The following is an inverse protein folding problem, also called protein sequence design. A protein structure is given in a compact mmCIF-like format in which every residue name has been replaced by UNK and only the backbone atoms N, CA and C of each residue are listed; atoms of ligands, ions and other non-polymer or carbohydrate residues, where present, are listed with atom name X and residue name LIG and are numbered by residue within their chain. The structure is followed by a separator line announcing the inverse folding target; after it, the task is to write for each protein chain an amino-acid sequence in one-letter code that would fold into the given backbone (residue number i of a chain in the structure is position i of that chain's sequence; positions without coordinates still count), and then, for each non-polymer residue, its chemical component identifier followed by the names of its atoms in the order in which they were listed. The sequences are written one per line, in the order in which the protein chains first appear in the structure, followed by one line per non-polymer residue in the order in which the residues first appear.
data_IF_830707062644
#
_entry.id   IF_830707062644
#
_cell.length_a   1.000
_cell.length_b   1.000
_cell.length_c   1.000
_cell.angle_alpha   90.00
_cell.angle_beta   90.00
_cell.angle_gamma   90.00
#
_symmetry.space_group_name_H-M   'P 1'
#
loop_
_entity.id
_entity.type
_entity.pdbx_description
1 polymer ?
#
# COMPACT_ATOMS: atom_id res chain seq x y z
N UNK A 1 -15.32 -4.97 2.26
CA UNK A 1 -13.47 -3.91 2.38
C UNK A 1 -13.98 -2.72 2.17
N UNK A 2 -13.98 -1.36 2.67
CA UNK A 2 -14.47 -0.25 2.00
C UNK A 2 -13.33 -0.39 0.33
N UNK A 3 -13.77 0.08 -1.07
CA UNK A 3 -13.10 0.11 -2.10
C UNK A 3 -11.72 1.05 -1.73
N UNK A 4 -10.84 0.27 -1.95
CA UNK A 4 -8.97 1.17 -1.59
C UNK A 4 -9.50 2.01 -2.57
N UNK A 5 -9.62 3.55 -2.24
CA UNK A 5 -9.93 4.83 -3.37
C UNK A 5 -8.21 4.61 -4.31
N UNK A 6 -7.78 4.81 -5.65
CA UNK A 6 -7.13 5.51 -6.30
C UNK A 6 -6.34 6.21 -5.87
N UNK A 7 -5.16 6.08 -5.79
CA UNK A 7 -4.28 7.30 -6.11
C UNK A 7 -5.49 8.81 -6.36
N UNK A 8 -4.81 9.69 -5.25
CA UNK A 8 -5.49 10.97 -5.37
C UNK A 8 -5.34 11.34 -6.87
N UNK A 9 -3.75 11.61 -7.47
CA UNK A 9 -3.13 12.12 -8.65
C UNK A 9 -4.24 11.86 -9.73
N UNK A 10 -4.27 10.13 -9.89
CA UNK A 10 -5.37 9.39 -10.75
C UNK A 10 -6.73 9.82 -10.93
N UNK A 11 -7.34 10.06 -9.69
CA UNK A 11 -9.11 10.92 -9.68
C UNK A 11 -8.47 12.54 -10.01
N UNK A 12 -7.80 13.02 -9.70
CA UNK A 12 -7.73 14.10 -10.64
C UNK A 12 -7.55 14.45 -11.93
N UNK A 13 -6.52 13.47 -12.49
CA UNK A 13 -6.75 13.61 -13.76
C UNK A 13 -7.51 12.88 -14.92
N UNK A 14 -8.28 11.93 -14.08
CA UNK A 14 -9.53 11.65 -14.46
C UNK A 14 -10.88 12.15 -14.09
N UNK A 15 -10.48 12.86 -13.28
CA UNK A 15 -12.16 13.89 -13.19
C UNK A 15 -12.24 15.23 -13.74
N UNK A 16 -11.04 15.82 -14.37
CA UNK A 16 -10.33 17.02 -14.68
C UNK A 16 -10.38 16.67 -16.54
N UNK A 17 -10.01 15.36 -16.69
CA UNK A 17 -10.45 15.23 -18.27
C UNK A 17 -12.03 14.75 -18.83
N UNK A 18 -12.61 14.11 -17.77
CA UNK A 18 -14.30 13.44 -17.87
C UNK A 18 -14.71 14.37 -16.71
N UNK A 19 -15.01 15.62 -16.86
CA UNK A 19 -15.75 16.20 -15.30
C UNK A 19 -17.13 15.30 -15.35
N UNK A 20 -18.07 15.24 -13.97
CA UNK A 20 -18.71 15.06 -13.85
C UNK A 20 -19.58 16.38 -13.98
N UNK A 21 -20.86 15.72 -14.32
CA UNK A 21 -22.34 16.79 -14.32
C UNK A 21 -22.38 17.51 -13.51
N UNK A 22 -22.27 16.87 -12.10
CA UNK A 22 -22.04 18.22 -10.81
C UNK A 22 -20.71 17.83 -9.84
N UNK A 23 -20.28 18.73 -9.37
CA UNK A 23 -19.36 18.60 -8.23
C UNK A 23 -19.83 19.29 -7.16
N UNK A 24 -20.24 19.30 -5.88
CA UNK A 24 -20.28 19.20 -4.65
C UNK A 24 -19.50 19.82 -3.71
N UNK A 25 -18.88 20.61 -3.15
CA UNK A 25 -18.16 20.94 -2.28
C UNK A 25 -18.98 21.52 -1.01
N UNK A 26 -18.77 20.64 0.43
CA UNK A 26 -19.33 20.86 1.41
C UNK A 26 -18.82 20.81 2.61
N UNK A 27 -18.33 22.16 3.02
CA UNK A 27 -17.34 22.69 4.19
C UNK A 27 -18.78 23.56 5.06
N UNK A 28 -17.67 23.47 6.26
CA UNK A 28 -18.76 24.38 7.51
C UNK A 28 -17.84 25.86 7.32
N UNK A 29 -16.90 25.68 6.02
CA UNK A 29 -16.35 27.18 5.46
C UNK A 29 -17.06 27.74 4.70
N UNK A 30 -17.56 27.54 3.96
CA UNK A 30 -18.20 27.74 2.52
C UNK A 30 -16.41 28.26 1.38
N UNK A 31 -15.69 27.79 1.50
CA UNK A 31 -14.53 28.31 0.46
C UNK A 31 -14.65 26.99 -0.39
N UNK A 32 -14.01 28.18 -1.21
CA UNK A 32 -14.05 27.73 -2.48
C UNK A 32 -12.16 26.06 -2.33
N UNK A 33 -13.08 25.06 -2.41
CA UNK A 33 -11.86 24.32 -3.25
C UNK A 33 -12.11 23.63 -3.99
N UNK A 34 -11.50 23.56 -5.31
CA UNK A 34 -11.45 22.95 -6.69
C UNK A 34 -10.67 22.20 -6.96
N UNK A 35 -10.34 21.30 -6.35
CA UNK A 35 -9.28 20.13 -6.65
C UNK A 35 -9.12 19.64 -8.04
N UNK A 36 -10.38 19.88 -8.78
CA UNK A 36 -10.70 18.40 -9.69
C UNK A 36 -10.83 19.53 -11.21
N UNK A 37 -11.09 21.30 -11.00
CA UNK A 37 -11.29 22.18 -12.13
C UNK A 37 -12.33 21.45 -12.46
N UNK A 38 -13.32 21.25 -11.67
CA UNK A 38 -15.19 21.14 -12.23
C UNK A 38 -15.94 21.19 -10.97
N UNK A 39 -15.91 22.39 -10.45
CA UNK A 39 -16.46 22.76 -9.09
C UNK A 39 -18.16 23.19 -9.69
N UNK A 40 -19.08 22.86 -9.24
CA UNK A 40 -20.22 23.45 -9.66
C UNK A 40 -21.03 23.86 -8.57
N UNK A 41 -21.20 23.67 -7.22
CA UNK A 41 -21.76 23.53 -6.06
C UNK A 41 -21.19 23.83 -4.64
N UNK A 42 -21.14 24.66 -4.23
CA UNK A 42 -20.57 24.74 -2.82
C UNK A 42 -21.98 25.14 -1.72
N UNK A 43 -21.83 23.56 -1.21
CA UNK A 43 -22.94 24.16 0.86
C UNK A 43 -21.95 24.48 1.27
N UNK A 44 -22.50 25.30 2.17
CA UNK A 44 -21.85 25.81 3.59
C UNK A 44 -22.45 24.69 4.66
N UNK A 45 -22.36 24.19 5.27
CA UNK A 45 -22.88 23.12 5.93
C UNK A 45 -21.75 22.24 6.61
N UNK A 46 -22.07 21.74 7.81
CA UNK A 46 -21.03 20.11 8.52
C UNK A 46 -21.57 19.22 7.15
N UNK A 47 -20.54 18.56 6.86
CA UNK A 47 -20.78 16.59 5.89
C UNK A 47 -21.43 16.38 6.39
N UNK A 48 -21.64 16.19 7.75
CA UNK A 48 -22.25 15.15 8.68
C UNK A 48 -24.11 15.42 8.56
N UNK A 49 -23.96 16.42 9.09
CA UNK A 49 -25.15 17.03 8.50
C UNK A 49 -26.01 16.80 7.17
N UNK A 50 -25.45 17.12 6.38
CA UNK A 50 -25.45 17.24 4.87
C UNK A 50 -26.18 16.04 4.54
N UNK A 51 -25.40 14.77 4.88
CA UNK A 51 -25.45 13.61 4.35
C UNK A 51 -26.95 12.94 5.37
N UNK A 52 -27.17 13.53 6.00
CA UNK A 52 -28.30 13.12 6.69
C UNK A 52 -29.46 13.52 6.55
N UNK A 53 -29.88 14.70 5.94
CA UNK A 53 -30.53 15.40 5.53
C UNK A 53 -30.63 14.81 4.00
N UNK A 54 -29.86 14.91 3.21
CA UNK A 54 -29.96 13.87 2.03
C UNK A 54 -30.33 12.70 1.86
N UNK A 55 -29.84 11.51 2.80
CA UNK A 55 -30.65 10.61 2.86
C UNK A 55 -32.18 10.51 3.07
N UNK A 56 -32.54 11.28 4.10
CA UNK A 56 -33.91 11.83 4.37
C UNK A 56 -34.45 11.97 3.64
N UNK A 57 -34.37 12.48 2.52
CA UNK A 57 -34.91 13.06 1.48
C UNK A 57 -34.46 12.29 -0.24
N UNK A 58 -34.05 11.23 -0.04
CA UNK A 58 -33.67 10.39 -1.05
C UNK A 58 -34.93 9.14 -0.46
N UNK A 59 -35.66 8.69 -1.46
CA UNK A 59 -36.60 7.46 -1.77
C UNK A 59 -35.40 6.10 -1.46
N UNK A 60 -35.86 5.52 -0.68
CA UNK A 60 -35.23 4.09 -0.77
C UNK A 60 -35.06 3.31 -1.77
N UNK A 61 -34.84 3.64 -2.79
CA UNK A 61 -35.22 2.58 -4.12
C UNK A 61 -34.04 1.83 -4.23
N UNK A 62 -33.87 0.64 -4.39
CA UNK A 62 -32.79 -0.41 -4.41
C UNK A 62 -32.39 0.27 -5.63
N UNK A 63 -31.37 0.35 -5.63
CA UNK A 63 -30.21 0.74 -6.88
C UNK A 63 -28.98 -0.54 -7.10
N UNK A 64 -28.40 -1.06 -8.11
CA UNK A 64 -27.90 -2.21 -8.50
C UNK A 64 -26.47 -1.56 -8.54
N UNK A 65 -26.31 -0.57 -8.42
CA UNK A 65 -25.18 -0.23 -7.91
C UNK A 65 -23.86 -0.76 -7.00
N UNK A 66 -24.49 -1.23 -6.54
CA UNK A 66 -23.45 -1.87 -5.16
C UNK A 66 -23.02 -2.99 -6.15
N UNK A 67 -24.11 -3.67 -6.82
CA UNK A 67 -23.80 -4.66 -7.62
C UNK A 67 -23.03 -5.01 -8.91
N UNK A 68 -23.35 -4.00 -9.41
CA UNK A 68 -22.75 -3.76 -10.54
C UNK A 68 -20.98 -3.45 -10.24
N UNK A 69 -20.23 -3.05 -8.99
CA UNK A 69 -19.29 -2.81 -9.09
C UNK A 69 -18.72 -3.84 -8.51
N UNK A 70 -19.63 -4.70 -7.55
CA UNK A 70 -18.65 -5.82 -7.12
C UNK A 70 -18.44 -7.10 -8.06
N UNK A 71 -19.51 -6.90 -9.18
CA UNK A 71 -19.26 -7.90 -10.79
C UNK A 71 -18.57 -7.20 -11.30
N UNK A 72 -18.05 -5.85 -11.49
CA UNK A 72 -16.83 -5.77 -12.25
C UNK A 72 -15.33 -5.51 -11.38
N UNK A 73 -15.43 -5.52 -10.32
CA UNK A 73 -14.07 -5.91 -9.06
C UNK A 73 -13.61 -7.25 -9.27
N UNK A 74 -14.57 -8.24 -9.64
CA UNK A 74 -14.74 -9.86 -9.77
C UNK A 74 -13.62 -10.05 -10.87
N UNK A 75 -13.57 -9.12 -12.10
CA UNK A 75 -13.65 -8.99 -13.53
C UNK A 75 -11.86 -8.66 -13.76
N UNK A 76 -11.70 -7.99 -12.04
CA UNK A 76 -10.38 -7.28 -12.73
C UNK A 76 -9.16 -8.70 -11.84
N UNK A 77 -8.54 -9.75 -12.89
CA UNK A 77 -7.53 -10.39 -12.78
C UNK A 77 -6.71 -9.53 -11.24
N UNK A 78 -6.32 -10.54 -10.02
CA UNK A 78 -4.96 -10.43 -9.85
C UNK A 78 -4.04 -10.47 -10.89
N UNK A 79 -3.08 -9.62 -10.40
CA UNK A 79 -1.31 -9.85 -11.08
C UNK A 79 -0.68 -11.55 -10.67
N UNK A 80 -0.34 -12.02 -11.64
CA UNK A 80 0.68 -13.14 -11.91
C UNK A 80 2.10 -12.54 -12.83
N UNK A 81 2.72 -12.31 -11.92
CA UNK A 81 4.18 -11.63 -12.27
C UNK A 81 5.22 -12.57 -11.71
N UNK A 82 6.31 -12.06 -12.62
CA UNK A 82 7.68 -12.90 -12.04
C UNK A 82 8.34 -12.09 -10.75
N UNK A 83 9.20 -12.92 -10.49
CA UNK A 83 10.28 -12.31 -9.06
C UNK A 83 10.04 -10.65 -9.39
N UNK A 84 9.13 -10.09 -8.62
CA UNK A 84 9.20 -8.38 -8.57
C UNK A 84 8.96 -8.08 -6.61
N UNK A 85 8.76 -6.68 -6.32
CA UNK A 85 7.95 -6.42 -5.30
C UNK A 85 6.31 -6.22 -4.92
N UNK A 86 5.90 -6.46 -6.22
CA UNK A 86 4.79 -6.75 -6.50
C UNK A 86 4.43 -8.49 -6.44
N UNK A 87 5.00 -9.36 -7.01
CA UNK A 87 4.89 -10.90 -6.58
C UNK A 87 5.41 -11.09 -5.21
N UNK A 88 6.43 -10.63 -4.32
CA UNK A 88 6.59 -11.21 -3.24
C UNK A 88 5.52 -10.40 -1.80
N UNK A 89 5.05 -8.91 -2.28
CA UNK A 89 3.61 -8.78 -1.31
C UNK A 89 2.04 -9.96 -2.01
N UNK A 90 2.19 -10.19 -3.27
CA UNK A 90 0.96 -11.44 -3.49
C UNK A 90 1.51 -12.32 -2.74
N UNK A 91 2.50 -12.90 -2.90
CA UNK A 91 2.73 -14.44 -2.26
C UNK A 91 2.64 -13.94 -0.57
N UNK A 92 2.85 -12.81 -0.09
CA UNK A 92 2.94 -12.92 1.51
C UNK A 92 1.27 -12.93 1.81
N UNK A 93 0.17 -11.74 0.88
CA UNK A 93 -0.99 -11.75 1.26
C UNK A 93 -1.69 -12.93 1.32
N UNK A 94 -1.21 -13.76 0.43
CA UNK A 94 -1.82 -14.91 -0.03
C UNK A 94 -1.15 -16.19 0.81
N UNK A 95 -0.52 -16.04 1.70
CA UNK A 95 0.72 -17.36 2.96
C UNK A 95 -0.09 -16.54 4.14
N UNK A 96 -0.83 -15.75 3.91
CA UNK A 96 -0.95 -14.88 5.49
C UNK A 96 -1.53 -15.90 6.32
N UNK A 97 -1.14 -16.17 7.83
CA UNK A 97 -1.98 -17.00 8.77
C UNK A 97 -3.40 -15.90 9.93
N UNK A 98 -4.39 -16.81 9.66
CA UNK A 98 -5.86 -16.02 9.65
C UNK A 98 -5.67 -16.92 11.85
N UNK A 99 -6.00 -15.34 12.83
CA UNK A 99 -5.83 -14.24 12.08
C UNK A 99 -4.40 -13.78 12.24
N UNK A 100 -4.12 -12.45 11.76
CA UNK A 100 -3.31 -11.93 11.80
C UNK A 100 -3.34 -10.37 11.70
N UNK A 101 -2.32 -9.39 12.23
CA UNK A 101 -2.39 -8.06 11.54
C UNK A 101 -1.45 -7.63 10.24
N UNK A 102 -1.74 -7.21 9.23
CA UNK A 102 -0.83 -6.54 8.32
C UNK A 102 -1.28 -5.01 8.45
N UNK A 103 -0.08 -4.65 7.95
CA UNK A 103 1.01 -3.17 8.72
C UNK A 103 1.12 -3.18 7.11
N UNK A 104 0.74 -2.51 6.44
CA UNK A 104 0.94 -1.62 5.25
C UNK A 104 1.50 -0.24 5.08
N UNK A 105 3.11 -0.06 5.21
CA UNK A 105 3.90 1.43 4.65
C UNK A 105 3.05 2.36 3.47
N UNK A 106 3.24 3.40 3.43
CA UNK A 106 3.18 4.48 2.46
C UNK A 106 4.08 4.24 1.03
N UNK A 107 3.81 4.72 0.07
CA UNK A 107 4.08 5.07 -1.27
C UNK A 107 4.18 3.59 -2.16
N UNK A 108 4.96 2.87 -3.05
CA UNK A 108 4.19 1.84 -4.01
C UNK A 108 4.03 0.34 -2.57
N UNK A 109 4.38 0.26 -1.88
CA UNK A 109 4.02 -1.04 -0.64
C UNK A 109 2.29 -1.28 -0.57
N UNK A 110 1.61 0.39 -0.50
CA UNK A 110 0.11 0.05 -0.06
C UNK A 110 -0.42 0.01 -1.46
N UNK A 111 0.09 0.86 -2.81
CA UNK A 111 -0.93 0.34 -4.01
C UNK A 111 -0.19 -0.60 -4.20
N UNK A 112 0.52 -1.67 -4.65
CA UNK A 112 1.07 -3.20 -4.64
C UNK A 112 -0.15 -3.81 -4.30
N UNK A 113 -0.41 -3.68 -2.69
CA UNK A 113 -0.95 -4.27 -1.95
C UNK A 113 -2.83 -4.57 -1.75
N UNK A 114 -3.13 -3.35 -2.87
CA UNK A 114 -4.49 -3.35 -3.58
C UNK A 114 -4.68 -4.35 -4.18
N UNK A 115 -3.90 -4.94 -5.15
CA UNK A 115 -4.04 -5.48 -6.49
C UNK A 115 -4.54 -7.14 -6.08
N UNK A 116 -4.36 -7.36 -4.68
CA UNK A 116 -4.75 -8.86 -4.22
C UNK A 116 -5.62 -8.79 -3.25
N UNK A 117 -6.29 -9.53 -2.88
CA UNK A 117 -7.83 -9.80 -2.02
C UNK A 117 -7.25 -10.33 -0.86
N UNK A 118 -6.83 -9.71 0.18
CA UNK A 118 -6.88 -9.97 1.69
C UNK A 118 -7.59 -10.33 2.34
N UNK A 119 -7.02 -11.79 2.92
CA UNK A 119 -8.34 -13.23 3.67
C UNK A 119 -8.84 -11.97 4.73
N UNK A 120 -10.25 -12.32 4.89
CA UNK A 120 -11.44 -11.77 5.70
C UNK A 120 -11.18 -11.45 7.31
N UNK A 121 -9.84 -12.17 7.77
CA UNK A 121 -9.88 -12.25 8.92
C UNK A 121 -8.39 -11.64 8.95
N UNK A 122 -7.90 -10.84 8.37
CA UNK A 122 -6.84 -10.15 8.66
C UNK A 122 -7.09 -8.61 8.78
N UNK A 123 -6.45 -7.68 9.89
CA UNK A 123 -6.67 -6.62 10.15
C UNK A 123 -5.74 -5.95 9.46
N UNK A 124 -5.84 -4.88 8.69
CA UNK A 124 -5.50 -4.09 7.63
C UNK A 124 -5.19 -2.97 8.84
N UNK A 125 -3.70 -2.38 8.78
CA UNK A 125 -3.47 -1.30 9.55
C UNK A 125 -2.19 -0.39 8.35
N UNK A 126 -3.12 0.73 8.52
CA UNK A 126 -1.87 2.12 7.39
C UNK A 126 -1.77 3.26 7.59
N UNK A 127 -0.89 4.24 7.98
CA UNK A 127 -0.95 5.15 8.37
C UNK A 127 -1.03 6.06 6.60
N UNK A 128 -1.99 6.69 6.54
CA UNK A 128 -2.50 7.38 5.32
C UNK A 128 -2.75 8.92 5.75
N UNK A 129 -2.59 9.30 6.69
CA UNK A 129 -2.94 10.43 7.33
C UNK A 129 -2.72 11.58 6.24
N UNK A 130 -1.40 12.07 6.14
CA UNK A 130 -0.43 12.82 5.12
C UNK A 130 0.40 11.95 4.03
N UNK A 131 0.11 10.68 4.19
CA UNK A 131 0.92 10.03 2.72
C UNK A 131 2.94 10.23 2.92
N UNK A 132 3.16 10.13 4.31
CA UNK A 132 4.70 10.49 4.49
C UNK A 132 5.19 8.80 4.38
N UNK A 133 6.21 8.85 4.41
CA UNK A 133 6.88 7.28 4.92
C UNK A 133 7.75 6.97 5.51
N UNK A 134 7.69 8.20 6.85
CA UNK A 134 8.30 7.92 7.83
C UNK A 134 6.77 7.47 8.73
N UNK A 135 7.36 6.67 9.97
CA UNK A 135 6.08 6.83 11.04
C UNK A 135 5.53 5.30 10.95
N UNK A 136 5.81 4.65 9.65
CA UNK A 136 4.84 3.57 9.51
C UNK A 136 5.74 2.54 10.26
N UNK A 137 7.01 2.13 10.33
CA UNK A 137 7.37 0.82 11.41
C UNK A 137 7.12 1.13 12.92
N UNK A 138 7.23 2.55 13.49
CA UNK A 138 7.41 3.01 14.83
C UNK A 138 5.81 2.55 15.28
N UNK A 139 4.83 2.91 14.25
CA UNK A 139 3.09 2.50 14.41
C UNK A 139 2.85 0.96 14.66
N UNK A 140 3.46 0.48 13.50
CA UNK A 140 3.48 -1.22 13.96
C UNK A 140 4.23 -1.85 14.87
N UNK A 141 5.61 -1.02 15.09
CA UNK A 141 6.05 -1.89 16.05
C UNK A 141 5.22 -1.34 17.23
N UNK A 142 4.51 -0.72 17.89
CA UNK A 142 3.62 0.39 19.04
C UNK A 142 2.28 -0.73 18.98
N UNK A 143 1.63 -0.97 18.08
CA UNK A 143 0.83 -2.18 18.01
C UNK A 143 0.73 -3.47 18.32
N UNK A 144 1.96 -3.85 17.51
CA UNK A 144 2.64 -5.33 17.76
C UNK A 144 2.88 -5.70 19.53
N UNK A 145 3.54 -4.83 19.92
CA UNK A 145 4.18 -4.50 21.16
C UNK A 145 2.41 -4.68 22.33
N UNK A 146 1.43 -4.16 21.96
CA UNK A 146 0.29 -3.95 22.56
C UNK A 146 -0.92 -5.12 21.76
N UNK A 147 -0.61 -5.94 21.24
CA UNK A 147 -1.24 -7.65 20.03
C UNK A 147 -0.60 -8.73 20.39
N UNK A 148 -1.33 -9.30 20.68
CA UNK A 148 -0.84 -11.27 20.79
C UNK A 148 -0.90 -11.52 19.38
N UNK A 149 -1.41 -10.74 18.30
CA UNK A 149 -1.22 -11.53 16.88
C UNK A 149 -0.32 -11.34 16.81
N UNK A 150 0.22 -12.25 15.60
CA UNK A 150 1.05 -12.38 14.50
C UNK A 150 1.04 -10.85 13.61
N UNK A 151 2.53 -10.09 13.67
CA UNK A 151 2.03 -8.92 13.30
C UNK A 151 3.10 -8.87 11.94
N UNK A 152 2.45 -8.80 10.61
CA UNK A 152 3.18 -8.62 9.27
C UNK A 152 3.51 -7.44 8.87
N UNK A 153 4.48 -6.79 8.55
CA UNK A 153 4.77 -5.26 8.54
C UNK A 153 5.17 -6.07 6.97
N UNK A 154 5.06 -4.79 6.19
CA UNK A 154 5.23 -4.48 4.65
C UNK A 154 5.64 -2.90 4.59
N UNK A 155 7.04 -3.11 4.10
CA UNK A 155 7.58 -1.62 4.16
C UNK A 155 8.64 -1.69 3.23
N UNK A 156 8.97 -0.38 2.45
CA UNK A 156 9.92 -0.05 1.48
C UNK A 156 11.26 0.00 2.15
N UNK A 157 12.32 0.19 1.42
CA UNK A 157 13.38 0.31 1.78
C UNK A 157 14.13 2.03 2.76
N UNK A 158 13.40 2.94 1.94
CA UNK A 158 13.70 4.25 2.47
C UNK A 158 12.62 4.39 3.79
N UNK A 159 11.39 4.56 3.78
CA UNK A 159 10.64 4.44 4.84
C UNK A 159 11.23 3.21 6.17
N UNK A 160 11.91 2.07 5.91
CA UNK A 160 12.39 1.05 6.57
C UNK A 160 13.19 2.28 7.61
N UNK A 161 14.27 2.50 6.40
CA UNK A 161 16.24 3.52 7.07
C UNK A 161 15.15 5.43 7.78
N UNK A 162 14.03 5.57 7.04
CA UNK A 162 14.07 6.47 7.94
C UNK A 162 13.59 6.25 9.17
N UNK A 163 12.85 5.34 9.43
CA UNK A 163 12.15 4.63 10.66
C UNK A 163 12.73 3.80 11.61
N UNK A 164 13.83 3.40 11.33
CA UNK A 164 14.39 1.95 11.53
C UNK A 164 15.12 2.35 13.51
N UNK A 165 14.90 3.48 13.55
CA UNK A 165 14.92 3.61 15.17
C UNK A 165 13.53 3.28 15.42
N UNK A 166 12.29 2.93 15.60
CA UNK A 166 11.74 1.92 16.20
C UNK A 166 12.10 0.65 17.03
N UNK A 167 13.14 -0.25 16.18
CA UNK A 167 13.97 -1.14 16.79
C UNK A 167 14.99 -1.04 17.81
N UNK A 168 15.28 0.03 18.23
CA UNK A 168 16.80 0.35 18.89
C UNK A 168 16.40 0.22 20.49
N UNK A 169 14.80 0.40 20.91
CA UNK A 169 14.88 -0.06 22.28
C UNK A 169 13.94 -1.53 22.74
N UNK A 170 14.41 -2.57 21.87
CA UNK A 170 13.92 -3.71 21.96
C UNK A 170 12.85 -4.00 23.11
N UNK A 171 11.69 -3.38 23.10
CA UNK A 171 10.16 -3.57 23.54
C UNK A 171 9.56 -4.56 22.93
N UNK A 172 9.91 -5.25 22.16
CA UNK A 172 9.17 -6.10 21.53
C UNK A 172 9.16 -7.46 21.23
N UNK A 173 8.19 -8.42 20.65
CA UNK A 173 8.07 -9.77 21.09
C UNK A 173 8.55 -10.01 19.63
N UNK A 174 8.61 -11.82 19.44
CA UNK A 174 8.28 -13.02 18.20
C UNK A 174 7.57 -12.38 17.45
N UNK A 175 6.53 -11.80 18.18
CA UNK A 175 5.25 -11.71 16.95
C UNK A 175 5.46 -10.85 15.89
N UNK A 176 6.78 -10.07 15.32
CA UNK A 176 7.06 -9.33 14.32
C UNK A 176 7.34 -9.89 13.32
N UNK A 177 6.74 -9.95 11.97
CA UNK A 177 7.55 -9.91 10.99
C UNK A 177 7.36 -9.13 9.60
N UNK A 178 8.75 -8.61 9.23
CA UNK A 178 8.85 -7.80 8.41
C UNK A 178 9.70 -7.93 7.46
N UNK A 179 8.69 -8.06 5.97
CA UNK A 179 9.11 -7.86 4.50
C UNK A 179 9.54 -6.36 4.40
N UNK A 180 10.70 -6.89 3.68
CA UNK A 180 11.51 -5.01 3.71
C UNK A 180 11.54 -5.56 1.86
N UNK A 181 10.68 -4.73 1.47
CA UNK A 181 11.68 -4.22 0.21
C UNK A 181 12.08 -3.37 -0.46
N UNK A 182 13.66 -4.04 -0.88
CA UNK A 182 14.48 -3.27 -1.07
C UNK A 182 15.05 -3.07 -2.38
N UNK A 183 14.36 -2.08 -2.94
CA UNK A 183 14.72 -1.63 -5.02
C UNK A 183 15.75 -0.85 -4.70
N UNK A 184 16.63 -0.72 -3.72
CA UNK A 184 17.63 0.74 -3.88
C UNK A 184 17.22 2.33 -3.89
N UNK A 185 15.86 2.61 -3.24
CA UNK A 185 15.64 3.76 -3.58
C UNK A 185 14.12 4.06 -3.64
N UNK A 186 13.84 5.47 -4.29
CA UNK A 186 11.94 5.76 -4.56
C UNK A 186 11.87 5.44 -5.54
N UNK A 187 10.81 3.82 -6.02
CA UNK A 187 10.91 3.61 -7.40
C UNK A 187 9.56 4.46 -7.68
N UNK A 188 8.80 4.78 -7.29
CA UNK A 188 7.57 5.81 -7.18
C UNK A 188 7.72 6.79 -8.34
N UNK A 189 9.09 7.60 -8.22
CA UNK A 189 9.21 8.38 -8.80
C UNK A 189 9.96 7.93 -10.66
N UNK A 190 9.76 6.79 -10.61
CA UNK A 190 9.92 6.43 -11.82
C UNK A 190 8.90 6.57 -13.09
N UNK A 191 7.79 6.48 -12.18
CA UNK A 191 6.24 6.30 -12.65
C UNK A 191 5.68 7.61 -13.36
N UNK A 192 6.81 8.68 -12.22
CA UNK A 192 5.69 9.87 -12.67
C UNK A 192 6.06 10.39 -14.59
N UNK A 193 5.12 11.02 -14.71
CA UNK A 193 5.81 12.13 -16.16
C UNK A 193 6.77 13.02 -16.09
N UNK A 194 7.72 12.85 -16.83
CA UNK A 194 8.57 14.13 -16.98
C UNK A 194 9.61 14.06 -15.75
N UNK A 195 10.18 12.88 -15.13
CA UNK A 195 10.98 12.81 -14.13
C UNK A 195 12.31 12.91 -15.56
N UNK A 196 13.06 13.52 -15.17
CA UNK A 196 14.45 13.53 -15.69
C UNK A 196 15.22 11.97 -15.32
N UNK A 197 15.99 11.69 -15.89
CA UNK A 197 16.71 9.95 -15.19
C UNK A 197 18.11 10.95 -15.56
N UNK A 198 18.56 11.92 -15.13
CA UNK A 198 19.91 12.66 -14.63
C UNK A 198 20.25 11.53 -13.40
N UNK A 199 21.68 11.89 -12.82
CA UNK A 199 22.30 11.15 -11.92
C UNK A 199 21.74 12.31 -10.82
N UNK A 200 21.39 13.36 -10.97
CA UNK A 200 21.18 14.45 -9.59
C UNK A 200 19.52 13.95 -9.13
N UNK A 201 19.21 13.61 -10.69
CA UNK A 201 17.78 12.89 -10.60
C UNK A 201 17.51 11.58 -9.25
N UNK A 202 18.60 10.81 -9.45
CA UNK A 202 18.81 9.86 -9.06
C UNK A 202 19.14 9.65 -7.19
N UNK A 203 20.10 10.74 -7.53
CA UNK A 203 20.68 11.26 -6.12
C UNK A 203 19.83 11.81 -5.03
N UNK A 204 18.81 12.85 -5.56
CA UNK A 204 18.41 13.60 -4.88
C UNK A 204 17.04 13.43 -4.51
N UNK A 205 16.37 12.85 -5.97
CA UNK A 205 14.90 12.52 -5.76
C UNK A 205 14.45 11.28 -5.45
N UNK A 206 15.37 10.42 -6.09
CA UNK A 206 15.02 8.77 -5.91
C UNK A 206 15.65 8.20 -4.51
N UNK A 207 16.58 9.25 -4.19
CA UNK A 207 17.48 8.76 -2.69
C UNK A 207 18.10 7.24 -2.87
N UNK A 208 18.55 7.24 -4.55
CA UNK A 208 19.56 5.72 -4.65
C UNK A 208 20.65 5.58 -3.87
N UNK A 209 20.36 4.54 -2.76
CA UNK A 209 21.40 4.03 -2.34
C UNK A 209 21.67 2.04 -2.49
N UNK A 210 22.70 1.69 -2.00
CA UNK A 210 23.05 0.56 -1.37
C UNK A 210 22.98 0.03 -0.48
N UNK A 211 22.20 0.67 0.92
CA UNK A 211 21.93 -0.21 1.88
C UNK A 211 21.16 -0.99 2.40
N UNK A 212 21.71 -2.26 3.46
CA UNK A 212 20.70 -3.21 3.75
C UNK A 212 20.56 -3.52 5.22
N UNK A 213 19.31 -4.22 5.65
CA UNK A 213 19.30 -3.49 7.01
C UNK A 213 19.57 -5.07 7.46
N UNK A 214 20.43 -5.52 7.07
CA UNK A 214 21.08 -7.01 7.57
C UNK A 214 21.94 -6.61 8.84
N UNK A 215 22.58 -5.90 9.10
CA UNK A 215 23.76 -5.98 10.31
C UNK A 215 22.89 -5.07 11.31
N UNK A 216 21.95 -3.94 10.90
CA UNK A 216 20.83 -4.03 12.17
C UNK A 216 19.83 -4.70 12.41
N UNK A 217 19.41 -5.41 11.88
CA UNK A 217 18.33 -7.04 12.11
C UNK A 217 18.99 -7.72 12.85
N UNK A 218 20.18 -8.26 12.34
CA UNK A 218 20.84 -8.87 13.31
C UNK A 218 21.26 -8.36 14.73
N UNK A 219 21.72 -7.47 14.89
CA UNK A 219 21.94 -6.52 16.31
C UNK A 219 20.70 -6.60 16.70
N UNK A 220 19.71 -6.20 16.46
CA UNK A 220 18.39 -6.24 17.26
C UNK A 220 17.56 -7.45 17.74
N UNK A 221 18.18 -8.88 17.44
CA UNK A 221 17.42 -10.18 17.24
C UNK A 221 16.59 -10.18 16.35
N UNK A 222 16.64 -10.01 15.23
CA UNK A 222 16.10 -10.83 14.30
C UNK A 222 16.56 -11.73 13.71
N UNK A 223 15.48 -12.75 13.18
CA UNK A 223 16.64 -13.75 12.07
C UNK A 223 15.92 -12.82 10.55
N UNK A 224 17.29 -12.65 10.01
CA UNK A 224 17.44 -11.97 8.74
C UNK A 224 17.66 -13.12 7.80
N UNK A 225 16.61 -12.46 6.43
CA UNK A 225 16.46 -13.83 5.05
C UNK A 225 16.61 -12.86 4.17
N UNK A 226 17.65 -13.34 3.36
CA UNK A 226 17.93 -11.92 1.87
C UNK A 226 17.10 -12.86 1.29
N UNK A 227 16.61 -11.98 0.26
CA UNK A 227 16.05 -13.19 -0.77
C UNK A 227 16.19 -12.03 -1.94
N UNK A 228 17.09 -12.65 -3.18
CA UNK A 228 17.36 -12.19 -4.50
C UNK A 228 16.66 -12.59 -5.99
N UNK A 229 15.79 -14.13 -5.53
CA UNK A 229 15.06 -14.17 -6.76
C UNK A 229 14.18 -15.43 -6.28
N UNK A 230 12.99 -15.97 -7.02
CA UNK A 230 12.03 -16.55 -7.04
C UNK A 230 11.94 -17.94 -5.66
N UNK A 231 12.93 -18.56 -6.10
CA UNK A 231 13.31 -20.03 -5.42
C UNK A 231 13.43 -19.57 -3.78
N UNK A 232 14.29 -18.41 -4.18
CA UNK A 232 14.43 -17.93 -2.17
C UNK A 232 13.08 -16.90 -1.57
N UNK A 233 12.51 -16.61 -2.64
CA UNK A 233 11.30 -16.09 -1.84
C UNK A 233 10.07 -17.03 -1.64
N UNK A 234 9.92 -18.18 -2.51
CA UNK A 234 9.31 -19.42 -2.05
C UNK A 234 9.69 -19.99 -0.76
N UNK A 235 10.99 -19.97 -1.08
CA UNK A 235 11.24 -21.42 0.14
C UNK A 235 10.89 -20.23 1.47
N UNK A 236 11.66 -18.78 1.32
CA UNK A 236 11.57 -18.07 2.77
C UNK A 236 10.25 -17.51 3.23
N UNK A 237 9.13 -17.73 2.18
CA UNK A 237 7.69 -17.36 2.59
C UNK A 237 7.12 -18.98 3.51
N UNK A 238 7.60 -19.94 3.07
CA UNK A 238 6.85 -20.83 4.02
C UNK A 238 7.41 -20.75 5.48
N UNK A 239 8.88 -20.11 5.65
CA UNK A 239 9.24 -20.06 7.22
C UNK A 239 8.49 -18.47 7.68
N UNK A 240 8.47 -17.79 6.85
CA UNK A 240 8.12 -16.36 7.86
C UNK A 240 6.26 -16.42 7.50
N UNK A 241 5.81 -17.28 7.43
CA UNK A 241 4.18 -17.35 7.06
C UNK A 241 3.65 -18.41 8.17
N UNK A 242 4.75 -19.34 8.82
CA UNK A 242 4.28 -20.54 9.33
C UNK A 242 4.06 -19.48 11.21
N UNK A 243 2.76 -20.09 11.15
CA UNK A 243 2.25 -19.73 12.82
C UNK A 243 2.70 -19.94 14.21
N UNK A 244 3.80 -21.20 13.91
CA UNK A 244 4.80 -21.39 15.25
C UNK A 244 5.44 -21.26 15.70
N UNK A 245 5.71 -21.09 17.27
CA UNK A 245 5.85 -19.74 18.25
C UNK A 245 7.51 -19.53 17.74
N UNK A 246 7.68 -18.70 16.53
CA UNK A 246 9.33 -18.02 16.88
C UNK A 246 9.49 -17.70 17.86
N UNK A 247 10.82 -17.64 18.46
CA UNK A 247 11.53 -17.55 19.74
C UNK A 247 11.94 -15.58 19.18
N UNK A 248 12.27 -15.56 18.00
CA UNK A 248 12.85 -14.28 17.39
C UNK A 248 11.78 -14.10 16.43
N UNK A 249 11.87 -12.26 16.85
CA UNK A 249 10.76 -11.65 15.22
C UNK A 249 11.88 -11.98 13.74
N UNK A 250 11.36 -11.73 13.23
CA UNK A 250 11.91 -12.15 11.74
C UNK A 250 11.78 -10.90 10.67
N UNK A 251 12.80 -10.63 9.81
CA UNK A 251 13.12 -9.51 8.63
C UNK A 251 13.36 -10.17 7.58
N UNK A 252 13.01 -10.29 6.77
CA UNK A 252 13.23 -10.81 5.33
C UNK A 252 13.42 -9.73 4.34
N UNK A 253 14.46 -9.53 4.12
CA UNK A 253 14.97 -8.64 2.90
C UNK A 253 15.09 -8.72 1.30
N UNK A 254 13.96 -8.67 0.58
CA UNK A 254 13.94 -8.79 -0.39
C UNK A 254 14.16 -7.73 -1.68
N UNK A 255 15.24 -8.07 -2.41
CA UNK A 255 16.13 -7.58 -3.09
C UNK A 255 15.07 -7.26 -4.74
N UNK A 256 15.04 -6.30 -5.38
CA UNK A 256 14.05 -5.85 -6.52
C UNK A 256 15.15 -5.29 -7.58
N UNK A 257 14.43 -4.97 -8.91
CA UNK A 257 14.63 -3.84 -9.42
C UNK A 257 13.79 -3.19 -10.08
N UNK A 258 13.96 -2.07 -9.48
CA UNK A 258 12.73 -0.72 -9.89
C UNK A 258 12.23 -0.55 -11.00
N UNK A 259 13.71 -0.75 -12.05
CA UNK A 259 12.69 -0.60 -13.52
C UNK A 259 12.07 -1.74 -14.28
N UNK A 260 12.44 -2.70 -13.47
CA UNK A 260 11.75 -4.53 -14.09
C UNK A 260 10.13 -3.88 -13.34
N UNK A 261 10.24 -3.42 -11.92
CA UNK A 261 8.90 -3.58 -11.50
C UNK A 261 8.27 -2.12 -11.90
N UNK A 262 8.42 -1.11 -12.24
CA UNK A 262 7.96 -0.23 -12.92
C UNK A 262 6.97 -0.78 -14.20
N UNK A 263 8.04 -1.82 -14.92
CA UNK A 263 7.44 -2.08 -16.23
C UNK A 263 6.50 -2.82 -16.11
N UNK A 264 6.86 -4.03 -15.22
CA UNK A 264 5.62 -4.86 -14.90
C UNK A 264 4.20 -4.55 -14.63
N UNK A 265 4.49 -3.44 -13.75
CA UNK A 265 3.20 -2.47 -12.91
C UNK A 265 2.22 -2.52 -14.48
N UNK A 266 3.30 -1.38 -15.56
CA UNK A 266 2.79 -0.62 -16.72
C UNK A 266 1.86 -1.61 -17.45
N UNK A 267 2.65 -2.67 -17.65
CA UNK A 267 2.12 -3.99 -18.45
C UNK A 267 0.81 -4.44 -17.91
N UNK A 268 1.01 -4.96 -16.74
CA UNK A 268 -0.45 -5.26 -15.94
C UNK A 268 -1.74 -4.09 -16.25
N UNK A 269 -1.60 -2.60 -15.92
CA UNK A 269 -2.04 -1.90 -16.40
C UNK A 269 -3.15 -2.07 -17.63
N UNK A 270 -1.99 -2.13 -18.98
CA UNK A 270 -1.86 -1.98 -20.06
C UNK A 270 -2.89 -2.96 -20.41
N UNK A 271 -2.61 -4.19 -20.11
CA UNK A 271 -3.83 -5.43 -20.25
C UNK A 271 -4.59 -5.13 -19.96
N UNK A 272 -5.23 -4.70 -18.64
CA UNK A 272 -6.60 -4.16 -18.07
C UNK A 272 -6.95 -3.55 -18.78
N UNK A 273 -6.70 -2.53 -19.81
CA UNK A 273 -7.27 -1.75 -20.55
C UNK A 273 -7.77 -2.14 -22.05
N UNK A 274 -7.21 -3.16 -22.01
CA UNK A 274 -6.94 -3.53 -23.79
C UNK A 274 -8.11 -5.08 -23.12
N UNK A 275 -8.73 -5.28 -22.46
CA UNK A 275 -9.66 -6.24 -22.59
C UNK A 275 -11.07 -5.88 -23.26
N UNK A 276 -11.84 -6.60 -24.26
CA UNK A 276 -12.79 -5.92 -24.55
C UNK A 276 -13.63 -5.98 -23.52
N UNK A 277 -14.70 -5.14 -23.56
CA UNK A 277 -16.35 -5.16 -22.95
C UNK A 277 -17.47 -6.03 -23.40
N UNK A 278 -17.13 -7.43 -22.57
CA UNK A 278 -17.87 -8.15 -22.35
C UNK A 278 -19.43 -8.17 -22.44
#
# INVERSE_FOLDING_TARGET
MPPITPPPILRIQTLRKHPPREHWHISTDGKIADLYGCLTTIIEMDPFEFLEKIAFLLDNKPTNYPLMWENYCKTVPMPELPYSEISAIGKLIQSLPEPCALHLANSSTIRYAQLFTIPPRVEICCNRGVNGIEGSLSTAIGYAVASTKLNFIIIGDLSFFYDMNALWNQNYGANIHILLLNNEGGEIFHTLPGMDKSSRSREFITAEHYTTAKGWAEERGFIYIKVTDEEELEDAMKQFTTPETLMQPMLMEVFTDKEKDTTLLREYYHGLKNKPNE
#
